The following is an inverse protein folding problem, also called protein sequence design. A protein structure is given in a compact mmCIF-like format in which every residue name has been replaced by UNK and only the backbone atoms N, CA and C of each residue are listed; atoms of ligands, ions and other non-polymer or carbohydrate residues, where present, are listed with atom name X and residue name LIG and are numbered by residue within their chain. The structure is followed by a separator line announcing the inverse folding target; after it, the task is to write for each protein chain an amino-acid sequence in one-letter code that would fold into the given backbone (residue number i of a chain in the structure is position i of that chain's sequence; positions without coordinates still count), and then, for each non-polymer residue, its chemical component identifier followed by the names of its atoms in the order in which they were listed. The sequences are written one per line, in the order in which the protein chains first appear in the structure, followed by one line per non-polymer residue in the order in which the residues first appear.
data_IF_189686157050
#
_entry.id   IF_189686157050
#
_cell.length_a   1.000
_cell.length_b   1.000
_cell.length_c   1.000
_cell.angle_alpha   90.00
_cell.angle_beta   90.00
_cell.angle_gamma   90.00
#
_symmetry.space_group_name_H-M   'P 1'
#
loop_
_entity.id
_entity.type
_entity.pdbx_description
1 polymer ?
#
# COMPACT_ATOMS: atom_id res chain seq x y z
N UNK A 1 -3.02 -12.73 -11.45
CA UNK A 1 -2.07 -11.71 -10.82
C UNK A 1 -1.93 -11.97 -9.24
N UNK A 2 -2.28 -12.97 -8.61
CA UNK A 2 -1.84 -13.19 -7.46
C UNK A 2 -2.30 -12.31 -6.06
N UNK A 3 -3.23 -11.00 -6.55
CA UNK A 3 -3.62 -9.85 -5.46
C UNK A 3 -4.28 -10.65 -4.43
N UNK A 4 -4.31 -10.53 -3.37
CA UNK A 4 -4.75 -11.09 -2.05
C UNK A 4 -5.61 -9.81 -0.87
N UNK A 5 -5.46 -8.81 -1.21
CA UNK A 5 -5.93 -7.28 -0.63
C UNK A 5 -5.34 -5.99 -1.06
N UNK A 6 -5.97 -5.15 -0.76
CA UNK A 6 -5.59 -3.98 -0.81
C UNK A 6 -5.53 -3.13 0.67
N UNK A 7 -4.78 -2.05 1.16
CA UNK A 7 -5.38 -1.60 1.88
C UNK A 7 -4.96 0.36 1.70
N UNK A 8 -5.87 1.18 2.05
CA UNK A 8 -5.34 2.46 2.29
C UNK A 8 -4.97 2.56 3.87
N UNK A 9 -3.79 3.68 3.94
CA UNK A 9 -2.92 3.73 4.92
C UNK A 9 -2.64 5.23 4.85
N UNK A 10 -2.62 5.88 6.34
CA UNK A 10 -1.80 7.32 6.47
C UNK A 10 -0.83 7.51 6.21
N UNK A 11 -0.12 8.75 6.19
CA UNK A 11 1.48 8.87 5.77
C UNK A 11 2.41 8.21 6.82
N UNK A 12 1.65 7.84 7.60
CA UNK A 12 2.63 7.32 8.85
C UNK A 12 2.36 5.71 9.21
N UNK A 13 1.74 5.31 7.81
CA UNK A 13 0.95 3.67 7.45
C UNK A 13 0.02 3.26 8.43
N UNK A 14 -0.60 3.85 9.40
CA UNK A 14 -1.05 3.49 10.00
C UNK A 14 -2.72 2.98 8.74
N UNK A 15 -2.53 1.51 9.33
CA UNK A 15 -4.44 1.28 7.95
C UNK A 15 -5.55 2.05 8.46
N UNK A 16 -6.35 2.71 7.27
CA UNK A 16 -7.26 3.18 7.49
C UNK A 16 -8.08 2.08 7.31
N UNK A 17 -7.72 1.60 5.88
CA UNK A 17 -8.88 0.97 5.36
C UNK A 17 -8.79 -0.54 4.48
N UNK A 18 -9.05 -1.38 4.51
CA UNK A 18 -8.63 -2.91 3.88
C UNK A 18 -9.52 -3.25 3.07
N UNK A 19 -9.38 -3.63 1.71
CA UNK A 19 -10.62 -4.11 0.67
C UNK A 19 -9.65 -5.74 0.45
N UNK A 20 -10.82 -6.48 0.52
CA UNK A 20 -10.00 -7.94 0.82
C UNK A 20 -10.51 -8.33 1.86
N UNK A 21 -11.03 -9.92 1.98
CA UNK A 21 -11.45 -10.41 3.68
C UNK A 21 -10.19 -11.47 3.56
N UNK A 22 -8.66 -11.09 2.90
CA UNK A 22 -7.92 -12.18 3.72
C UNK A 22 -7.00 -11.62 4.73
N UNK A 23 -6.86 -10.45 5.06
CA UNK A 23 -6.37 -9.70 6.53
C UNK A 23 -7.11 -8.24 7.28
N UNK A 24 -6.80 -8.55 8.07
CA UNK A 24 -7.45 -7.17 9.40
C UNK A 24 -6.43 -6.18 9.23
N UNK A 25 -7.10 -5.12 9.45
CA UNK A 25 -5.97 -4.34 9.80
C UNK A 25 -5.02 -4.46 11.11
N UNK A 26 -5.23 -5.36 11.79
CA UNK A 26 -4.13 -5.87 12.72
C UNK A 26 -3.28 -6.57 12.11
N UNK A 27 -3.57 -7.64 10.78
CA UNK A 27 -2.40 -8.42 9.98
C UNK A 27 -1.72 -7.38 9.43
N UNK A 28 -2.34 -6.49 8.59
CA UNK A 28 -1.80 -5.32 8.13
C UNK A 28 -1.03 -4.80 8.31
N UNK A 29 -0.63 -4.49 9.67
CA UNK A 29 0.29 -3.92 10.62
C UNK A 29 1.47 -4.77 11.27
N UNK A 30 1.05 -5.95 11.59
CA UNK A 30 2.09 -7.12 11.53
C UNK A 30 2.81 -6.98 10.18
N UNK A 31 2.17 -7.03 8.73
CA UNK A 31 3.05 -7.54 7.70
C UNK A 31 3.81 -5.89 7.58
N UNK A 32 3.46 -4.82 8.03
CA UNK A 32 4.26 -3.39 7.88
C UNK A 32 5.55 -3.56 8.64
N UNK A 33 5.33 -3.77 10.03
CA UNK A 33 6.51 -4.31 10.42
C UNK A 33 7.68 -4.77 9.64
N UNK A 34 7.42 -5.84 9.21
CA UNK A 34 8.74 -6.65 8.86
C UNK A 34 8.90 -5.96 7.37
N UNK A 35 8.84 -4.90 7.07
CA UNK A 35 9.25 -3.95 6.35
C UNK A 35 10.14 -2.81 6.78
N UNK A 36 10.94 -3.43 6.73
CA UNK A 36 12.55 -2.47 7.42
C UNK A 36 12.58 -1.18 7.09
N UNK A 37 12.16 -0.67 6.05
CA UNK A 37 12.59 0.89 5.72
C UNK A 37 11.84 1.55 4.55
N UNK A 38 11.00 2.03 5.21
CA UNK A 38 9.83 3.11 4.17
C UNK A 38 10.94 4.01 2.96
N UNK A 39 10.51 3.44 1.99
CA UNK A 39 11.61 4.18 0.59
C UNK A 39 10.98 5.82 0.96
N UNK A 40 11.76 6.28 0.35
CA UNK A 40 11.73 7.89 -0.02
C UNK A 40 11.37 7.63 -1.44
N UNK A 41 9.90 7.69 -1.61
CA UNK A 41 9.29 7.89 -2.76
C UNK A 41 8.76 8.90 -3.36
N UNK A 42 8.40 9.27 -5.14
CA UNK A 42 7.83 10.30 -5.67
C UNK A 42 6.34 10.22 -5.83
N UNK A 43 5.03 11.13 -5.31
CA UNK A 43 4.30 11.05 -5.68
C UNK A 43 3.67 9.85 -7.08
N UNK A 44 2.76 9.19 -7.00
CA UNK A 44 2.12 8.18 -7.93
C UNK A 44 3.44 7.07 -8.43
N UNK A 45 4.28 7.28 -7.83
CA UNK A 45 5.21 5.99 -7.73
C UNK A 45 4.90 4.72 -7.12
N UNK A 46 5.69 3.53 -7.52
CA UNK A 46 5.08 2.47 -6.62
C UNK A 46 6.43 1.90 -6.44
N UNK A 47 6.64 1.07 -5.20
CA UNK A 47 7.56 0.01 -5.18
C UNK A 47 7.28 -1.25 -4.20
N UNK A 48 7.84 -2.35 -4.71
CA UNK A 48 7.85 -3.56 -4.40
C UNK A 48 8.85 -4.17 -2.69
N UNK A 49 8.22 -4.62 -1.87
CA UNK A 49 9.15 -5.16 -0.62
C UNK A 49 8.09 -6.40 -0.30
N UNK A 50 9.56 -7.71 0.23
CA UNK A 50 8.83 -8.72 0.61
C UNK A 50 8.78 -8.68 2.08
N UNK A 51 7.51 -9.41 2.48
CA UNK A 51 7.56 -9.49 3.74
C UNK A 51 6.32 -11.01 4.54
N UNK A 52 6.06 -10.90 4.90
CA UNK A 52 5.47 -12.65 5.47
C UNK A 52 4.33 -12.26 6.39
N UNK A 53 2.99 -13.30 6.50
CA UNK A 53 2.51 -13.44 7.76
C UNK A 53 2.18 -14.83 7.87
N UNK A 54 2.21 -15.14 8.66
CA UNK A 54 1.43 -16.47 9.21
C UNK A 54 2.67 -17.60 8.48
N UNK A 55 3.88 -17.51 8.58
CA UNK A 55 4.86 -17.90 7.95
C UNK A 55 4.82 -18.52 6.52
N UNK A 56 3.88 -17.54 5.94
CA UNK A 56 4.11 -17.34 4.44
C UNK A 56 4.72 -16.11 3.84
N UNK A 57 5.71 -16.26 2.72
CA UNK A 57 5.80 -14.87 2.04
C UNK A 57 4.56 -14.23 1.24
N UNK A 58 4.88 -13.02 1.58
CA UNK A 58 3.76 -12.07 0.59
C UNK A 58 4.82 -10.79 0.05
N UNK A 59 4.38 -10.60 -1.03
CA UNK A 59 4.81 -9.71 -1.80
C UNK A 59 4.38 -7.86 -1.45
N UNK A 60 4.36 -6.58 -1.02
CA UNK A 60 3.51 -5.54 -0.81
C UNK A 60 4.22 -4.42 -1.65
N UNK A 61 3.17 -4.07 -2.75
CA UNK A 61 3.10 -3.10 -3.20
C UNK A 61 2.92 -1.64 -2.59
N UNK A 62 3.72 -1.01 -2.35
CA UNK A 62 3.76 0.25 -1.83
C UNK A 62 3.62 1.28 -2.73
N UNK A 63 2.52 1.81 -2.96
CA UNK A 63 2.32 3.44 -4.00
C UNK A 63 1.76 4.57 -3.11
N UNK A 64 2.80 5.56 -3.56
CA UNK A 64 2.69 7.07 -2.65
C UNK A 64 1.06 7.81 -3.60
N UNK A 65 0.42 8.02 -2.86
CA UNK A 65 -1.28 8.49 -3.24
C UNK A 65 -0.77 10.43 -3.77
N UNK A 66 -1.12 10.87 -4.42
CA UNK A 66 -1.08 12.15 -4.75
C UNK A 66 -2.09 13.15 -4.04
N UNK A 67 -3.02 12.39 -3.62
CA UNK A 67 -4.27 12.77 -2.64
C UNK A 67 -3.80 12.38 -1.03
N UNK A 68 -4.54 13.39 0.00
CA UNK A 68 -4.43 13.94 1.27
C UNK A 68 -4.76 14.35 1.76
N UNK A 69 -4.69 14.59 3.18
CA UNK A 69 -5.50 15.90 3.80
C UNK A 69 -3.66 16.65 3.59
N UNK A 70 -4.21 18.16 3.73
CA UNK A 70 -3.28 18.98 4.76
C UNK A 70 -3.52 19.68 6.22
N UNK A 71 -2.81 19.32 6.89
CA UNK A 71 -2.76 19.16 8.09
C UNK A 71 -1.76 20.32 8.85
N UNK A 72 -1.91 21.68 9.28
CA UNK A 72 -0.93 22.33 9.60
C UNK A 72 -0.38 23.06 8.62
N UNK A 73 -0.60 23.17 7.28
CA UNK A 73 -0.19 23.64 5.48
C UNK A 73 0.89 22.14 5.55
N UNK A 74 1.16 21.31 5.78
CA UNK A 74 1.50 20.15 5.23
C UNK A 74 0.78 19.37 4.67
N UNK A 75 0.91 18.93 3.82
CA UNK A 75 0.48 17.66 2.79
C UNK A 75 0.92 16.26 3.51
N UNK A 76 0.08 15.67 3.65
CA UNK A 76 -0.31 14.08 3.98
C UNK A 76 -0.63 12.74 3.53
N UNK A 77 0.24 12.58 2.46
CA UNK A 77 -0.13 11.61 1.64
C UNK A 77 -0.57 10.38 1.67
N UNK A 78 -1.60 10.18 1.24
CA UNK A 78 -2.01 8.62 1.64
C UNK A 78 -1.42 7.33 1.16
N UNK A 79 -1.28 5.78 1.20
CA UNK A 79 -0.22 4.93 0.72
C UNK A 79 -1.06 4.04 0.40
N UNK A 80 -1.47 3.34 -0.99
CA UNK A 80 -1.92 2.39 -1.33
C UNK A 80 -1.13 1.20 -1.36
N UNK A 81 -1.46 0.10 -0.05
CA UNK A 81 -0.76 -1.05 -0.39
C UNK A 81 -1.40 -2.49 -1.24
N UNK A 82 -0.95 -2.46 -1.86
CA UNK A 82 -1.54 -4.02 -2.58
C UNK A 82 -0.71 -5.13 -1.89
N UNK A 83 -1.53 -6.23 -1.63
CA UNK A 83 -0.90 -7.40 -1.39
C UNK A 83 -0.82 -8.42 -1.94
N UNK A 84 0.23 -9.64 -2.34
CA UNK A 84 0.12 -10.43 -3.60
C UNK A 84 1.27 -11.71 -3.30
N UNK A 85 0.35 -12.53 -3.85
CA UNK A 85 1.72 -13.70 -3.84
C UNK A 85 2.91 -13.56 -4.21
N UNK A 86 4.12 -14.20 -4.01
CA UNK A 86 5.09 -13.74 -4.19
C UNK A 86 5.33 -14.45 -5.65
N UNK A 87 6.15 -14.07 -6.65
CA UNK A 87 6.28 -13.90 -7.91
C UNK A 87 5.39 -13.31 -8.67
N UNK A 88 3.97 -13.19 -7.95
CA UNK A 88 2.42 -12.28 -8.90
C UNK A 88 3.36 -10.62 -9.53
N UNK A 89 3.94 -10.73 -10.94
CA UNK A 89 4.29 -9.44 -12.05
C UNK A 89 3.17 -8.63 -11.62
N UNK A 90 3.24 -7.18 -11.06
CA UNK A 90 2.09 -6.72 -11.31
C UNK A 90 2.16 -5.72 -12.48
N UNK A 91 3.15 -5.47 -12.79
CA UNK A 91 3.45 -4.69 -13.68
C UNK A 91 3.16 -3.18 -13.48
N UNK A 92 2.39 -2.46 -14.76
CA UNK A 92 1.98 -0.86 -14.72
C UNK A 92 0.39 -1.34 -13.64
N UNK A 93 0.32 -1.92 -13.42
CA UNK A 93 -1.07 -2.28 -12.42
C UNK A 93 -1.35 -1.55 -11.41
N UNK A 94 -0.23 -1.43 -10.19
CA UNK A 94 -0.08 -0.48 -8.80
C UNK A 94 -0.25 1.37 -9.62
N UNK A 95 0.60 1.71 -10.54
CA UNK A 95 0.40 2.86 -11.09
C UNK A 95 -1.05 3.39 -12.28
N UNK A 96 -1.60 2.35 -12.61
CA UNK A 96 -2.67 2.27 -13.31
C UNK A 96 -4.01 2.47 -12.56
N UNK A 97 -3.82 1.91 -11.00
CA UNK A 97 -5.07 1.88 -10.10
C UNK A 97 -4.14 3.08 -8.54
N UNK A 98 -3.33 3.51 -8.59
CA UNK A 98 -2.86 4.68 -8.04
C UNK A 98 -3.62 5.90 -8.80
N UNK A 99 -3.49 6.31 -10.31
CA UNK A 99 -4.17 7.24 -10.88
C UNK A 99 -5.97 7.22 -10.75
N UNK A 100 -6.68 5.81 -10.96
CA UNK A 100 -8.30 5.53 -10.78
C UNK A 100 -8.33 6.20 -9.73
N UNK A 101 -8.03 5.83 -8.13
CA UNK A 101 -7.90 5.88 -6.87
C UNK A 101 -7.98 7.60 -6.50
N UNK A 102 -6.73 8.50 -7.02
CA UNK A 102 -6.81 9.69 -6.86
C UNK A 102 -8.03 10.42 -7.30
N UNK A 103 -8.33 10.01 -8.61
CA UNK A 103 -9.09 10.31 -9.52
C UNK A 103 -10.83 10.40 -8.35
N UNK A 104 -10.99 9.65 -7.53
CA UNK A 104 -11.84 8.98 -7.09
C UNK A 104 -12.40 9.91 -5.53
N UNK A 105 -10.86 10.26 -5.20
CA UNK A 105 -10.41 10.76 -3.53
C UNK A 105 -10.23 12.09 -3.65
N UNK A 106 -10.03 13.01 -5.14
CA UNK A 106 -10.04 13.87 -5.10
C UNK A 106 -10.10 14.59 -6.48
#
# INVERSE_FOLDING_TARGET
YGLKGICITSFDLSPIKSFGTLFSLADIDAILRNISVFPNMSTLEWIYRQSHFSNEQLWVYIIKSGVGPTINGLFEPYFYLLFADPQSYLGEFPGKLASMFDQILG
#
